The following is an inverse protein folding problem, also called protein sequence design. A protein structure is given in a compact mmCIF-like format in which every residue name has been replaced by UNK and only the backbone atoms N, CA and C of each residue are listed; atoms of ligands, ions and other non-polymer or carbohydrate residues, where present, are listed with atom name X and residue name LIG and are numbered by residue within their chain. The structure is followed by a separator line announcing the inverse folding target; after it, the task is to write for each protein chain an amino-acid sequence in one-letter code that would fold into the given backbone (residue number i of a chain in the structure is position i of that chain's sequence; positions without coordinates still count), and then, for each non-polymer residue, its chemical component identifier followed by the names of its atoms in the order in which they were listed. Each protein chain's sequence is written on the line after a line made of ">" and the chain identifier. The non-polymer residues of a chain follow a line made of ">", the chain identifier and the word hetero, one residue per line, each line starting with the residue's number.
data_IF_931978582591
#
_entry.id   IF_931978582591
#
_cell.length_a   1.000
_cell.length_b   1.000
_cell.length_c   1.000
_cell.angle_alpha   90.00
_cell.angle_beta   90.00
_cell.angle_gamma   90.00
#
_symmetry.space_group_name_H-M   'P 1'
#
loop_
_entity.id
_entity.type
_entity.pdbx_description
1 polymer ?
#
# COMPACT_ATOMS: atom_id res chain seq x y z
N UNK A 1 -2.32 3.09 4.80
CA UNK A 1 -0.85 4.07 4.39
C UNK A 1 -0.04 3.07 3.88
N UNK A 2 0.57 1.97 4.29
CA UNK A 2 1.84 1.47 3.41
C UNK A 2 1.47 1.98 1.81
N UNK A 3 0.08 1.09 1.55
CA UNK A 3 -0.04 1.45 -0.22
C UNK A 3 -0.37 2.50 -0.63
N UNK A 4 -0.83 3.37 0.24
CA UNK A 4 -0.90 4.70 -0.01
C UNK A 4 0.57 5.35 -0.75
N UNK A 5 1.49 5.24 0.64
CA UNK A 5 2.83 5.86 0.31
C UNK A 5 3.47 5.14 -0.78
N UNK A 6 3.33 3.95 -1.18
CA UNK A 6 4.14 3.38 -2.34
C UNK A 6 3.32 4.14 -3.35
N UNK A 7 2.33 4.19 -3.67
CA UNK A 7 1.48 4.50 -4.74
C UNK A 7 2.41 6.24 -4.64
N UNK A 8 2.48 7.07 -3.85
CA UNK A 8 2.48 8.53 -3.66
C UNK A 8 3.84 8.57 -4.29
N UNK A 9 5.23 7.58 -4.12
CA UNK A 9 6.48 7.44 -4.27
C UNK A 9 6.44 7.53 -5.64
N UNK A 10 6.01 5.94 -6.34
CA UNK A 10 5.83 5.72 -7.74
C UNK A 10 5.24 6.44 -8.47
N UNK A 11 3.94 7.12 -8.42
CA UNK A 11 3.58 7.97 -9.20
C UNK A 11 4.35 9.62 -8.90
N UNK A 12 4.94 9.60 -8.25
CA UNK A 12 5.88 10.90 -8.24
C UNK A 12 7.06 10.88 -9.12
N UNK A 13 8.03 9.42 -9.07
CA UNK A 13 8.65 8.88 -9.90
C UNK A 13 8.64 9.03 -11.34
N UNK A 14 7.03 8.82 -11.54
CA UNK A 14 6.92 8.41 -13.21
C UNK A 14 6.17 9.83 -13.73
N UNK A 15 5.14 10.56 -12.57
CA UNK A 15 5.57 11.98 -13.04
C UNK A 15 6.60 13.04 -13.50
N UNK A 16 7.26 12.90 -12.42
CA UNK A 16 8.79 13.51 -12.66
C UNK A 16 9.28 12.95 -14.16
N UNK A 17 10.02 11.68 -14.73
CA UNK A 17 10.30 11.43 -15.88
C UNK A 17 9.26 11.43 -16.98
N UNK A 18 7.91 11.36 -17.01
CA UNK A 18 6.97 12.08 -17.93
C UNK A 18 7.50 13.74 -18.23
N UNK A 19 6.97 14.65 -16.82
CA UNK A 19 7.76 16.25 -17.06
C UNK A 19 8.88 16.55 -17.70
N UNK A 20 10.11 15.53 -17.71
CA UNK A 20 11.35 15.31 -17.76
C UNK A 20 11.55 14.91 -19.66
N UNK A 21 10.23 14.70 -20.10
CA UNK A 21 9.94 13.70 -21.61
C UNK A 21 11.10 12.66 -21.32
N UNK A 22 11.71 12.32 -20.97
CA UNK A 22 11.89 11.09 -20.42
C UNK A 22 10.92 9.81 -20.44
N UNK A 23 11.54 8.66 -21.89
CA UNK A 23 10.82 7.43 -21.74
C UNK A 23 10.55 6.27 -20.68
N UNK A 24 9.37 6.03 -20.53
CA UNK A 24 8.76 5.05 -19.72
C UNK A 24 9.11 3.76 -19.83
N UNK A 25 10.60 3.33 -19.20
CA UNK A 25 10.98 1.84 -19.65
C UNK A 25 10.43 1.14 -18.43
N UNK A 26 9.24 0.33 -18.32
CA UNK A 26 8.34 -0.12 -17.50
C UNK A 26 8.99 -1.22 -17.10
N UNK A 27 9.87 -2.21 -17.94
CA UNK A 27 10.57 -3.50 -17.55
C UNK A 27 12.16 -2.97 -17.22
N UNK A 28 12.60 -1.97 -17.18
CA UNK A 28 13.92 -1.34 -16.11
C UNK A 28 12.98 -1.54 -14.69
N UNK A 29 12.03 -0.81 -14.70
CA UNK A 29 11.41 -0.64 -13.74
C UNK A 29 10.95 -1.66 -12.84
N UNK A 30 10.06 -2.75 -13.28
CA UNK A 30 9.87 -3.65 -12.95
C UNK A 30 11.14 -4.79 -12.39
N UNK A 31 11.91 -4.95 -13.05
CA UNK A 31 13.35 -5.23 -12.41
C UNK A 31 13.93 -5.24 -11.21
N UNK A 32 13.43 -3.86 -11.20
CA UNK A 32 14.79 -3.17 -10.00
C UNK A 32 13.83 -3.03 -8.73
N UNK A 33 12.33 -3.37 -9.05
CA UNK A 33 11.30 -3.00 -8.13
C UNK A 33 11.70 -4.65 -7.59
N UNK A 34 11.69 -5.63 -8.46
CA UNK A 34 11.70 -6.98 -7.72
C UNK A 34 12.64 -7.31 -7.57
N UNK A 35 14.01 -6.86 -8.07
CA UNK A 35 15.26 -7.26 -7.16
C UNK A 35 15.69 -6.81 -6.05
N UNK A 36 14.62 -5.78 -5.46
CA UNK A 36 14.77 -5.15 -4.28
C UNK A 36 13.85 -5.45 -3.34
N UNK A 37 12.78 -6.42 -3.77
CA UNK A 37 11.50 -7.12 -2.84
C UNK A 37 11.38 -8.53 -3.02
N UNK A 38 12.22 -9.46 -3.98
CA UNK A 38 11.87 -10.68 -3.74
C UNK A 38 13.02 -11.73 -3.22
N UNK A 39 14.24 -11.11 -2.98
CA UNK A 39 15.72 -11.85 -2.90
C UNK A 39 14.97 -11.86 -1.16
N UNK A 40 14.86 -11.13 -0.32
CA UNK A 40 14.40 -11.16 1.29
C UNK A 40 13.12 -11.43 1.30
N UNK A 41 12.39 -11.19 0.71
CA UNK A 41 10.91 -12.26 0.28
C UNK A 41 11.13 -14.04 0.74
N UNK A 42 11.89 -14.01 -0.62
CA UNK A 42 12.12 -15.81 -0.59
C UNK A 42 13.04 -16.42 0.79
N UNK A 43 13.49 -15.48 1.31
CA UNK A 43 14.67 -16.24 2.44
C UNK A 43 13.76 -16.31 3.67
N UNK A 44 12.97 -15.37 3.91
CA UNK A 44 12.03 -15.45 4.81
C UNK A 44 10.55 -16.00 4.78
N UNK A 45 10.35 -16.71 3.51
CA UNK A 45 9.22 -17.55 3.02
C UNK A 45 9.72 -18.59 2.93
N UNK A 46 11.29 -19.07 2.42
CA UNK A 46 12.11 -20.78 2.28
C UNK A 46 11.71 -20.82 4.28
N UNK A 47 12.42 -19.75 5.13
CA UNK A 47 12.81 -19.67 6.65
C UNK A 47 11.20 -20.30 7.42
N UNK A 48 10.72 -19.77 6.81
CA UNK A 48 9.00 -19.46 7.95
C UNK A 48 8.57 -21.10 7.25
N UNK A 49 8.89 -21.69 6.33
CA UNK A 49 8.17 -22.79 5.49
C UNK A 49 8.89 -24.13 6.16
N UNK A 50 10.46 -23.88 6.87
CA UNK A 50 11.01 -24.73 6.88
C UNK A 50 10.52 -24.78 8.33
N UNK A 51 10.67 -23.49 8.97
CA UNK A 51 10.22 -23.84 9.92
C UNK A 51 8.83 -24.35 11.16
N UNK A 52 8.34 -24.16 10.21
CA UNK A 52 6.70 -24.60 10.19
C UNK A 52 6.74 -26.08 10.02
N UNK A 53 7.21 -27.00 9.46
CA UNK A 53 7.42 -28.28 9.32
C UNK A 53 8.11 -28.92 10.61
N UNK A 54 8.99 -27.99 11.72
CA UNK A 54 9.00 -27.66 12.77
C UNK A 54 7.95 -27.74 13.99
N UNK A 55 7.56 -26.90 13.99
CA UNK A 55 6.32 -26.45 14.69
C UNK A 55 4.86 -27.10 14.71
N UNK A 56 4.52 -26.73 13.62
CA UNK A 56 2.76 -27.30 13.44
C UNK A 56 2.63 -28.22 13.17
N UNK A 57 1.34 -28.76 13.24
CA UNK A 57 1.30 -29.89 13.03
C UNK A 57 1.40 -30.63 11.74
N UNK A 58 1.74 -31.64 11.39
CA UNK A 58 1.35 -32.17 9.42
C UNK A 58 0.24 -31.81 9.13
N UNK A 59 -0.92 -32.08 9.45
CA UNK A 59 -2.39 -31.69 9.12
C UNK A 59 -2.41 -30.26 8.35
N UNK A 60 -1.44 -29.38 8.72
CA UNK A 60 -1.39 -27.73 8.15
C UNK A 60 -0.26 -27.80 7.39
N UNK A 61 0.65 -28.52 7.07
CA UNK A 61 1.86 -28.51 6.15
C UNK A 61 1.39 -28.70 4.39
N UNK A 62 0.33 -28.87 4.20
CA UNK A 62 -0.56 -28.47 2.86
C UNK A 62 -0.92 -27.38 2.53
N UNK A 63 -1.64 -27.00 3.81
CA UNK A 63 -2.10 -25.28 3.73
C UNK A 63 -0.91 -24.29 3.83
N UNK A 64 0.23 -24.60 4.58
CA UNK A 64 1.48 -23.91 4.82
C UNK A 64 2.10 -23.91 3.49
N UNK A 65 2.26 -24.82 2.50
CA UNK A 65 2.82 -24.58 1.50
C UNK A 65 2.22 -24.02 0.12
N UNK A 66 0.64 -24.10 0.21
CA UNK A 66 0.04 -23.50 -0.57
C UNK A 66 0.14 -21.99 -0.55
N UNK A 67 0.17 -21.00 0.82
CA UNK A 67 0.33 -20.02 1.39
C UNK A 67 1.72 -19.56 0.81
N UNK A 68 2.56 -20.24 1.30
CA UNK A 68 4.12 -19.63 0.47
C UNK A 68 3.98 -19.82 -0.56
N UNK A 69 3.55 -20.65 -1.28
CA UNK A 69 3.66 -20.66 -2.82
C UNK A 69 2.88 -19.21 -3.67
N UNK A 70 1.55 -18.83 -3.15
CA UNK A 70 0.56 -17.99 -2.70
C UNK A 70 1.69 -16.54 -2.53
N UNK A 71 2.42 -16.36 -1.43
CA UNK A 71 3.10 -15.50 -1.18
C UNK A 71 4.18 -15.48 -2.02
N UNK A 72 4.38 -16.15 -2.28
CA UNK A 72 6.18 -15.84 -3.48
C UNK A 72 5.76 -15.32 -4.95
N UNK A 73 4.67 -15.72 -5.13
CA UNK A 73 3.94 -15.14 -6.72
C UNK A 73 2.59 -14.42 -6.56
N UNK A 74 2.88 -13.03 -5.16
CA UNK A 74 2.05 -12.53 -5.05
C UNK A 74 0.47 -12.70 -5.33
N UNK A 75 0.21 -13.29 -4.96
CA UNK A 75 -1.26 -13.82 -4.35
C UNK A 75 -1.63 -14.73 -3.37
N UNK A 76 -1.15 -13.58 -2.37
CA UNK A 76 -1.64 -14.70 -1.14
C UNK A 76 -2.91 -13.75 -0.90
N UNK A 77 -3.04 -12.86 -0.98
CA UNK A 77 -4.59 -11.79 -0.92
C UNK A 77 -5.54 -12.70 -1.25
N UNK A 78 -5.58 -13.22 -2.21
CA UNK A 78 -6.54 -13.95 -3.03
C UNK A 78 -6.58 -15.30 -2.40
N UNK A 79 -5.61 -16.04 -2.21
CA UNK A 79 -5.91 -17.20 -1.34
C UNK A 79 -6.46 -16.93 -0.11
N UNK A 80 -6.13 -15.36 0.95
CA UNK A 80 -6.99 -15.19 1.87
C UNK A 80 -8.23 -15.09 1.40
N UNK A 81 -8.51 -14.45 0.84
CA UNK A 81 -10.31 -14.20 0.67
C UNK A 81 -11.15 -15.08 0.22
N UNK A 82 -10.36 -15.76 -0.53
CA UNK A 82 -11.34 -17.17 -1.08
C UNK A 82 -11.84 -17.91 0.47
N UNK A 83 -10.14 -18.40 1.43
CA UNK A 83 -10.26 -18.91 2.45
C UNK A 83 -11.08 -18.47 3.44
N UNK A 84 -11.35 -16.87 3.50
CA UNK A 84 -12.37 -16.16 4.00
C UNK A 84 -13.68 -16.46 3.69
N UNK A 85 -14.01 -16.68 2.71
CA UNK A 85 -15.21 -16.96 2.99
C UNK A 85 -15.50 -18.63 3.28
N UNK A 86 -14.95 -19.38 2.59
CA UNK A 86 -15.20 -20.61 3.64
C UNK A 86 -15.11 -20.82 4.97
N UNK A 87 -14.01 -19.91 5.71
CA UNK A 87 -13.92 -19.71 6.59
C UNK A 87 -15.24 -19.36 7.91
N UNK A 88 -15.85 -18.22 6.96
CA UNK A 88 -17.31 -17.86 7.84
C UNK A 88 -18.20 -19.23 7.52
N UNK A 89 -18.28 -20.15 6.95
CA UNK A 89 -19.15 -21.33 6.98
C UNK A 89 -18.29 -22.46 7.90
N UNK A 90 -17.26 -22.33 8.26
CA UNK A 90 -16.16 -23.78 9.52
C UNK A 90 -15.61 -23.30 10.67
N UNK A 91 -16.68 -22.59 11.43
CA UNK A 91 -16.07 -21.82 13.08
C UNK A 91 -15.03 -22.40 13.50
N UNK A 92 -13.55 -22.57 13.35
CA UNK A 92 -11.93 -22.34 13.14
C UNK A 92 -10.79 -21.95 12.21
N UNK A 93 -10.25 -21.13 12.05
CA UNK A 93 -9.27 -20.85 11.38
C UNK A 93 -8.14 -20.25 12.48
N UNK A 94 -7.14 -21.63 12.14
CA UNK A 94 -5.76 -20.76 13.08
C UNK A 94 -4.97 -19.63 11.94
N UNK A 95 -4.82 -18.88 12.19
CA UNK A 95 -4.24 -18.13 11.49
C UNK A 95 -2.91 -18.58 10.49
N UNK A 96 -2.58 -18.14 9.14
CA UNK A 96 -1.59 -18.72 8.12
C UNK A 96 -0.05 -17.86 9.22
N UNK A 97 0.76 -18.62 8.73
CA UNK A 97 2.15 -17.77 9.13
C UNK A 97 2.47 -17.12 7.81
N UNK A 98 1.95 -17.13 7.11
CA UNK A 98 2.19 -16.00 5.98
C UNK A 98 0.94 -14.90 5.77
N UNK A 99 -0.07 -15.01 6.68
CA UNK A 99 -1.17 -13.76 6.54
C UNK A 99 -1.04 -12.60 6.30
N UNK A 100 0.48 -11.89 6.60
CA UNK A 100 0.72 -10.63 6.52
C UNK A 100 1.29 -10.50 5.09
N UNK A 101 1.28 -11.75 4.22
CA UNK A 101 1.66 -11.25 2.99
C UNK A 101 0.80 -10.79 1.88
N UNK A 102 -0.27 -10.43 2.53
CA UNK A 102 -1.36 -10.26 2.02
C UNK A 102 -0.99 -8.42 1.31
N UNK A 103 -1.08 -8.02 2.14
CA UNK A 103 -0.72 -6.37 1.63
C UNK A 103 0.62 -6.43 0.45
N UNK A 104 1.64 -7.52 1.27
CA UNK A 104 2.77 -7.32 0.10
C UNK A 104 2.48 -7.65 -1.60
N UNK A 105 1.01 -8.76 -1.39
CA UNK A 105 0.78 -9.33 -2.61
C UNK A 105 -0.21 -8.27 -3.52
N UNK A 106 -1.01 -7.52 -2.67
CA UNK A 106 -1.86 -6.26 -3.41
C UNK A 106 -0.84 -5.51 -3.98
N UNK A 107 0.39 -4.85 -3.15
CA UNK A 107 1.57 -4.10 -3.80
C UNK A 107 1.96 -4.72 -4.52
N UNK A 108 2.36 -5.87 -4.92
CA UNK A 108 2.97 -6.24 -5.99
C UNK A 108 2.53 -6.14 -7.32
N UNK A 109 0.53 -6.60 -7.42
CA UNK A 109 0.47 -6.69 -8.41
C UNK A 109 0.30 -5.03 -8.94
N UNK A 110 -0.17 -4.53 -7.81
CA UNK A 110 0.22 -2.75 -8.17
C UNK A 110 0.89 -2.38 -8.66
N UNK A 111 2.18 -2.67 -8.79
CA UNK A 111 3.34 -2.52 -8.99
C UNK A 111 3.62 -2.71 -10.59
N UNK A 112 2.58 -3.71 -11.20
CA UNK A 112 2.36 -4.34 -12.37
C UNK A 112 1.60 -3.10 -13.09
N UNK A 113 0.21 -2.90 -12.63
CA UNK A 113 -0.71 -2.49 -13.11
C UNK A 113 -0.36 -0.90 -13.81
N UNK A 114 0.07 -0.14 -11.86
CA UNK A 114 0.00 1.55 -12.18
C UNK A 114 0.62 1.96 -13.18
N UNK A 115 2.02 1.28 -13.83
CA UNK A 115 2.59 1.77 -14.40
C UNK A 115 2.19 1.49 -16.13
N UNK A 116 1.32 0.42 -16.01
CA UNK A 116 0.63 0.20 -17.32
C UNK A 116 -0.57 1.40 -17.16
N UNK A 117 -1.17 1.51 -16.22
CA UNK A 117 -2.24 2.91 -15.86
C UNK A 117 -1.84 4.14 -16.80
N UNK A 118 -0.21 4.43 -16.37
CA UNK A 118 0.28 5.49 -16.48
C UNK A 118 0.78 5.59 -18.35
N UNK A 119 1.38 4.40 -18.71
CA UNK A 119 1.36 4.62 -20.29
C UNK A 119 -0.06 4.32 -20.86
N UNK A 120 -0.75 3.55 -20.50
CA UNK A 120 -2.22 3.71 -20.36
C UNK A 120 -2.48 5.75 -20.92
N UNK A 121 -2.61 6.64 -19.53
CA UNK A 121 -2.44 8.02 -19.92
C UNK A 121 -1.74 8.91 -20.57
N UNK A 122 -0.32 8.26 -20.75
CA UNK A 122 0.07 9.27 -22.14
C UNK A 122 -0.03 8.49 -22.99
N UNK A 123 -0.79 7.25 -23.48
CA UNK A 123 -1.21 6.96 -24.97
C UNK A 123 -2.04 8.00 -25.26
N UNK A 124 -3.04 7.99 -24.45
CA UNK A 124 -4.23 8.85 -24.34
C UNK A 124 -4.51 10.43 -25.29
N UNK A 125 -3.37 10.70 -23.89
CA UNK A 125 -2.99 11.87 -24.32
C UNK A 125 -1.85 12.45 -25.76
N UNK A 126 -1.83 11.48 -25.75
CA UNK A 126 -0.45 11.54 -26.88
C UNK A 126 -2.33 11.36 -28.50
N UNK A 127 -2.53 10.50 -28.20
CA UNK A 127 -3.61 10.22 -29.38
C UNK A 127 -4.30 11.60 -29.43
N UNK A 128 -4.98 11.81 -28.33
CA UNK A 128 -6.33 13.28 -28.05
C UNK A 128 -5.78 14.81 -28.14
N UNK A 129 -4.44 14.10 -28.03
CA UNK A 129 -3.44 15.62 -28.07
C UNK A 129 -4.40 16.29 -27.01
N UNK A 130 -4.68 15.83 -25.53
CA UNK A 130 -4.99 16.53 -24.24
C UNK A 130 -3.76 16.99 -23.43
N UNK A 131 -4.44 17.35 -22.29
CA UNK A 131 -3.58 17.95 -21.18
C UNK A 131 -2.91 16.91 -20.49
N UNK A 132 -1.91 16.01 -20.02
CA UNK A 132 -1.57 14.91 -19.58
C UNK A 132 -2.17 15.22 -18.04
N UNK A 133 -1.94 16.42 -17.48
CA UNK A 133 -2.22 16.82 -15.88
C UNK A 133 -3.56 16.23 -15.48
N UNK A 134 -4.36 16.96 -16.54
CA UNK A 134 -6.28 16.78 -16.34
C UNK A 134 -6.58 15.47 -16.79
N UNK A 135 -5.73 15.06 -17.44
CA UNK A 135 -6.40 13.48 -17.76
C UNK A 135 -5.82 12.60 -16.58
N UNK A 136 -4.99 12.94 -16.17
CA UNK A 136 -4.03 11.67 -15.05
C UNK A 136 -5.41 12.34 -13.87
N UNK A 137 -5.52 13.18 -13.93
CA UNK A 137 -6.14 13.28 -12.23
C UNK A 137 -7.93 12.77 -13.03
N UNK A 138 -8.56 13.19 -13.67
CA UNK A 138 -9.36 12.23 -13.74
C UNK A 138 -9.81 10.79 -14.31
N UNK A 139 -9.20 9.98 -14.25
CA UNK A 139 -8.59 8.58 -14.40
C UNK A 139 -8.56 8.21 -13.15
N UNK A 140 -7.25 8.92 -12.43
CA UNK A 140 -7.42 8.13 -11.01
C UNK A 140 -8.52 8.83 -10.09
N UNK A 141 -8.68 10.16 -10.18
CA UNK A 141 -10.56 10.11 -9.29
C UNK A 141 -11.14 9.18 -9.43
N UNK A 142 -11.23 8.96 -10.76
CA UNK A 142 -12.52 8.21 -11.57
C UNK A 142 -12.12 6.54 -10.65
N UNK A 143 -11.14 6.03 -10.34
CA UNK A 143 -10.36 4.68 -9.73
C UNK A 143 -10.59 4.87 -8.56
N UNK A 144 -10.18 6.28 -7.96
CA UNK A 144 -10.46 6.62 -6.37
C UNK A 144 -11.72 6.61 -5.78
N UNK A 145 -12.89 7.28 -6.40
CA UNK A 145 -14.17 6.86 -6.30
C UNK A 145 -15.08 5.58 -6.46
N UNK A 146 -14.70 4.83 -7.41
CA UNK A 146 -14.74 3.73 -7.86
C UNK A 146 -14.74 2.51 -6.94
N UNK A 147 -13.54 2.62 -6.58
CA UNK A 147 -12.58 1.44 -5.31
C UNK A 147 -12.79 1.80 -3.97
N UNK A 148 -13.29 3.14 -3.74
CA UNK A 148 -13.45 3.53 -2.20
C UNK A 148 -15.36 3.15 -2.21
N UNK A 149 -16.11 3.69 -3.20
CA UNK A 149 -17.60 2.98 -2.91
C UNK A 149 -17.85 1.70 -3.19
N UNK A 150 -16.99 0.67 -3.88
CA UNK A 150 -17.02 -0.67 -3.89
C UNK A 150 -16.30 -1.03 -2.63
N UNK A 151 -15.41 -0.33 -1.99
CA UNK A 151 -14.63 -0.74 -0.77
C UNK A 151 -16.18 -0.59 0.47
N UNK A 152 -16.47 0.69 0.53
CA UNK A 152 -17.67 0.89 1.57
C UNK A 152 -18.86 -0.55 1.46
N UNK A 153 -19.15 -1.03 0.02
CA UNK A 153 -20.46 -2.16 0.21
C UNK A 153 -20.01 -2.83 0.51
N UNK A 154 -18.82 -3.65 -0.36
CA UNK A 154 -18.12 -4.98 0.10
C UNK A 154 -17.77 -5.33 1.61
N UNK A 155 -17.09 -3.89 1.89
CA UNK A 155 -16.91 -3.96 3.53
C UNK A 155 -18.30 -4.30 4.13
N UNK A 156 -19.36 -3.63 3.92
CA UNK A 156 -20.80 -3.82 4.70
C UNK A 156 -21.52 -5.53 4.11
N UNK A 157 -21.52 -5.68 3.10
CA UNK A 157 -21.66 -6.97 2.90
C UNK A 157 -20.94 -8.44 3.32
N UNK A 158 -19.21 -8.10 2.89
CA UNK A 158 -19.03 -9.37 3.05
C UNK A 158 -17.17 -8.62 3.67
N UNK A 159 -17.32 -8.51 4.86
CA UNK A 159 -16.01 -7.66 5.03
C UNK A 159 -14.70 -8.39 5.22
N UNK A 160 -15.04 -10.05 5.47
CA UNK A 160 -13.56 -11.00 5.08
C UNK A 160 -13.35 -10.94 4.52
N UNK A 161 -13.86 -11.08 3.00
CA UNK A 161 -13.16 -10.88 1.60
C UNK A 161 -13.03 -9.24 1.17
N UNK A 162 -13.68 -8.06 1.83
CA UNK A 162 -13.51 -7.29 1.55
C UNK A 162 -11.99 -6.78 2.08
N UNK A 163 -11.38 -7.09 3.22
CA UNK A 163 -10.51 -7.41 3.54
C UNK A 163 -9.09 -7.24 2.82
N UNK A 164 -9.23 -8.57 2.04
CA UNK A 164 -7.76 -8.91 1.18
C UNK A 164 -8.52 -8.67 -0.30
N UNK A 165 -9.05 -8.46 -0.77
CA UNK A 165 -9.66 -8.07 -2.29
C UNK A 165 -8.58 -6.89 -2.68
N UNK A 166 -7.95 -7.12 -3.70
CA UNK A 166 -7.26 -5.50 -4.55
C UNK A 166 -8.12 -5.21 -4.75
N UNK A 167 -9.43 -5.06 -5.09
CA UNK A 167 -10.14 -3.80 -5.72
C UNK A 167 -10.73 -2.84 -4.78
N UNK A 168 -10.82 -3.42 -3.42
CA UNK A 168 -11.53 -2.29 -2.23
C UNK A 168 -10.23 -1.38 -1.81
N UNK A 169 -8.89 -1.82 -2.30
CA UNK A 169 -7.61 -1.19 -1.95
C UNK A 169 -6.78 -0.09 -2.93
N UNK A 170 -7.46 -0.47 -4.42
CA UNK A 170 -7.26 0.43 -5.14
C UNK A 170 -7.48 2.08 -4.93
N UNK A 171 -8.73 2.61 -4.08
CA UNK A 171 -8.42 3.96 -3.94
C UNK A 171 -7.45 4.53 -2.82
N UNK A 172 -6.66 3.27 -1.96
CA UNK A 172 -5.41 4.01 -1.58
C UNK A 172 -4.34 4.32 -2.03
N UNK A 173 -4.38 3.37 -3.57
CA UNK A 173 -3.32 4.03 -4.51
C UNK A 173 -3.11 4.88 -5.20
N UNK A 174 -4.82 5.21 -5.58
CA UNK A 174 -5.33 6.16 -6.60
C UNK A 174 -5.16 7.96 -5.71
N UNK A 175 -5.64 7.50 -4.56
CA UNK A 175 -5.21 8.71 -3.18
C UNK A 175 -3.64 9.22 -3.44
N UNK A 176 -2.79 8.38 -3.46
CA UNK A 176 -1.40 8.25 -3.37
C UNK A 176 -0.98 8.78 -4.60
N UNK A 177 -1.36 8.58 -5.36
CA UNK A 177 -0.97 9.67 -7.12
C UNK A 177 -1.51 10.72 -6.96
N UNK A 178 -2.99 10.79 -7.02
CA UNK A 178 -3.63 11.85 -6.62
C UNK A 178 -2.75 13.11 -5.74
N UNK A 179 -2.54 12.72 -4.72
CA UNK A 179 -1.30 13.41 -3.66
C UNK A 179 -0.09 13.91 -4.14
N UNK A 180 0.45 12.61 -4.99
CA UNK A 180 1.33 13.21 -5.86
C UNK A 180 1.70 14.32 -6.72
N UNK A 181 0.26 14.48 -7.54
CA UNK A 181 0.03 14.71 -8.83
C UNK A 181 -0.13 16.48 -7.87
N UNK A 182 -0.65 16.56 -6.64
CA UNK A 182 -0.93 17.82 -6.00
C UNK A 182 0.16 18.38 -5.64
N UNK A 183 1.20 17.80 -4.88
CA UNK A 183 2.25 18.57 -4.08
C UNK A 183 3.31 19.13 -5.42
N UNK A 184 3.10 18.24 -6.67
CA UNK A 184 4.15 18.72 -7.36
C UNK A 184 3.31 20.08 -8.18
N UNK A 185 2.33 20.12 -7.69
CA UNK A 185 1.74 22.13 -8.32
C UNK A 185 1.68 23.02 -7.17
N UNK A 186 1.60 22.52 -6.30
CA UNK A 186 0.63 23.17 -4.42
C UNK A 186 1.78 22.92 -3.47
N UNK A 187 1.78 23.93 -2.79
CA UNK A 187 2.94 23.76 -1.31
C UNK A 187 2.27 24.94 -0.66
N UNK A 188 1.35 24.09 0.97
CA UNK A 188 1.10 24.84 1.98
C UNK A 188 2.10 25.72 2.28
N UNK A 189 1.63 27.15 2.79
CA UNK A 189 2.39 27.96 3.77
C UNK A 189 3.07 27.54 4.69
N UNK A 190 4.45 27.84 5.31
CA UNK A 190 5.41 26.60 6.08
C UNK A 190 4.53 27.01 7.49
N UNK A 191 3.71 27.71 8.04
CA UNK A 191 2.98 27.37 9.68
C UNK A 191 1.78 26.49 9.40
N UNK A 192 1.37 26.51 7.91
CA UNK A 192 0.22 25.50 7.95
C UNK A 192 0.93 23.72 7.75
N UNK A 193 2.10 24.31 7.43
CA UNK A 193 2.77 22.69 7.10
C UNK A 193 3.23 21.84 8.33
N UNK A 194 3.49 22.64 8.98
CA UNK A 194 3.76 22.66 10.67
C UNK A 194 2.71 21.92 11.16
N UNK A 195 1.48 22.75 11.37
CA UNK A 195 0.42 22.10 11.95
C UNK A 195 -0.14 20.80 11.48
N UNK A 196 0.09 20.57 10.31
CA UNK A 196 -0.50 19.50 9.45
C UNK A 196 0.50 18.21 9.56
N UNK A 197 1.94 18.43 9.88
CA UNK A 197 2.67 17.46 10.48
C UNK A 197 2.37 16.96 11.78
N UNK A 198 2.03 17.77 12.53
CA UNK A 198 1.79 17.40 13.89
C UNK A 198 0.27 16.89 14.40
N UNK A 199 -0.94 17.43 13.23
CA UNK A 199 -1.81 16.82 13.14
C UNK A 199 -2.10 15.30 12.52
N UNK A 200 -1.28 15.27 11.68
CA UNK A 200 -0.93 13.84 10.68
C UNK A 200 -0.48 12.68 11.63
N UNK A 201 0.35 13.29 12.57
CA UNK A 201 1.33 12.00 13.00
C UNK A 201 0.20 12.01 14.43
N UNK A 202 -0.63 12.96 15.05
CA UNK A 202 -1.47 12.45 16.46
C UNK A 202 -2.98 11.75 15.65
N UNK A 203 -3.15 12.11 14.50
CA UNK A 203 -4.11 11.01 13.67
C UNK A 203 -3.80 10.05 13.75
N UNK A 204 -2.22 9.47 13.34
CA UNK A 204 -1.46 8.04 12.75
C UNK A 204 -1.73 7.43 14.10
N UNK A 205 -1.88 8.31 15.14
CA UNK A 205 -0.99 7.23 16.36
C UNK A 205 -2.25 7.17 17.09
N UNK A 206 -3.17 7.92 17.36
CA UNK A 206 -4.91 7.65 17.44
C UNK A 206 -5.92 6.81 17.12
N UNK A 207 -5.37 6.78 15.30
CA UNK A 207 -6.52 5.80 14.72
C UNK A 207 -6.41 4.80 15.46
N UNK A 208 -5.36 3.98 15.72
CA UNK A 208 -5.26 2.14 16.45
C UNK A 208 -6.01 2.71 18.05
N UNK A 209 -6.10 3.84 18.36
CA UNK A 209 -6.88 3.02 19.73
C UNK A 209 -8.45 4.22 19.53
N UNK A 210 -8.52 4.68 18.44
CA UNK A 210 -10.26 5.53 18.66
C UNK A 210 -11.06 4.20 17.48
N UNK A 211 -10.33 3.75 16.26
CA UNK A 211 -11.36 3.33 15.53
C UNK A 211 -11.71 1.74 16.26
N UNK A 212 -12.98 1.90 15.96
CA UNK A 212 -13.26 0.03 16.06
C UNK A 212 -13.46 -0.19 14.69
N UNK A 213 -11.73 -0.81 14.77
CA UNK A 213 -11.48 -1.49 13.58
C UNK A 213 -12.42 -3.00 12.89
N UNK A 214 -12.68 -3.68 13.69
CA UNK A 214 -13.39 -4.80 13.93
C UNK A 214 -14.61 -4.66 12.71
N UNK A 215 -15.52 -3.68 12.91
CA UNK A 215 -16.73 -4.03 12.05
C UNK A 215 -17.02 -3.03 10.68
N UNK A 216 -15.94 -1.85 10.38
CA UNK A 216 -16.19 -0.82 9.22
C UNK A 216 -14.35 -0.85 8.31
N UNK A 217 -13.63 -1.84 8.56
CA UNK A 217 -12.60 -1.55 8.12
C UNK A 217 -12.25 -2.89 6.90
N UNK A 218 -11.91 -2.69 5.46
CA UNK A 218 -10.82 -1.45 5.08
C UNK A 218 -12.18 -0.54 4.62
N UNK A 219 -13.32 -0.20 4.54
CA UNK A 219 -14.49 0.70 4.27
C UNK A 219 -13.52 2.10 4.20
N UNK A 220 -14.88 3.27 4.49
CA UNK A 220 -14.48 4.35 5.04
C UNK A 220 -13.68 4.36 6.10
N UNK A 221 -13.62 4.03 7.27
CA UNK A 221 -12.76 3.87 8.26
C UNK A 221 -11.09 4.37 8.10
N UNK A 222 -10.63 3.23 6.84
CA UNK A 222 -9.30 3.53 6.23
C UNK A 222 -9.36 4.93 5.46
N UNK A 223 -10.05 5.87 5.59
CA UNK A 223 -9.64 7.23 5.32
C UNK A 223 -8.82 7.90 6.21
N UNK A 224 -9.41 7.72 7.52
CA UNK A 224 -8.60 8.26 8.55
C UNK A 224 -6.89 8.36 8.47
N UNK A 225 -6.31 7.06 8.46
CA UNK A 225 -5.16 6.77 8.58
C UNK A 225 -4.37 7.00 7.54
N UNK A 226 -5.26 7.05 6.16
CA UNK A 226 -5.11 7.53 5.39
C UNK A 226 -4.67 9.25 4.84
N UNK A 227 -5.52 9.83 5.50
CA UNK A 227 -5.76 11.51 5.47
C UNK A 227 -4.36 11.61 6.08
N UNK A 228 -4.52 11.50 7.57
CA UNK A 228 -3.68 11.61 8.40
C UNK A 228 -1.63 11.19 7.68
N UNK A 229 -1.60 10.38 7.27
CA UNK A 229 -0.42 10.09 6.24
C UNK A 229 -0.27 11.65 5.14
N UNK A 230 -1.29 11.14 4.69
CA UNK A 230 -1.25 12.35 3.92
C UNK A 230 -0.70 13.84 3.73
N UNK A 231 -1.48 14.29 5.08
CA UNK A 231 -1.54 15.08 5.92
C UNK A 231 0.53 15.49 5.94
N UNK A 232 1.18 14.18 6.43
CA UNK A 232 2.24 14.03 6.62
C UNK A 232 3.15 14.49 5.52
N UNK A 233 3.03 13.98 4.57
CA UNK A 233 3.78 14.25 3.42
C UNK A 233 3.43 15.41 2.89
N UNK A 234 2.21 15.93 2.88
CA UNK A 234 2.32 17.49 2.76
C UNK A 234 3.03 18.49 3.77
N UNK A 235 3.22 18.08 4.87
CA UNK A 235 4.26 18.89 5.44
C UNK A 235 5.42 19.17 4.95
N UNK A 236 6.40 17.74 4.64
CA UNK A 236 7.23 17.64 4.02
C UNK A 236 8.24 18.18 4.70
N UNK A 237 9.65 18.61 4.58
CA UNK A 237 10.89 19.46 5.24
C UNK A 237 10.41 21.00 5.16
N UNK A 238 10.55 21.47 6.85
CA UNK A 238 9.97 22.90 6.77
C UNK A 238 11.52 23.42 7.65
N UNK A 239 12.08 24.85 7.41
CA UNK A 239 12.75 25.76 8.64
C UNK A 239 12.03 26.06 9.83
N UNK A 240 11.24 25.35 9.87
CA UNK A 240 10.23 25.24 11.79
C UNK A 240 11.25 25.13 12.60
N UNK A 241 11.86 25.22 13.36
CA UNK A 241 12.19 24.37 14.81
C UNK A 241 11.02 23.37 15.63
N UNK A 242 9.82 23.96 15.35
CA UNK A 242 8.95 22.77 15.66
C UNK A 242 8.16 22.24 14.41
N UNK A 243 9.08 21.90 13.26
CA UNK A 243 8.25 20.71 12.19
C UNK A 243 8.98 19.67 12.66
N UNK A 244 7.64 18.98 12.30
CA UNK A 244 7.44 17.14 12.38
C UNK A 244 8.29 16.28 12.02
N UNK A 245 8.96 16.89 11.01
CA UNK A 245 10.42 16.52 10.01
C UNK A 245 11.74 16.25 10.80
N UNK A 246 11.68 17.10 11.92
CA UNK A 246 13.23 16.93 12.71
C UNK A 246 13.05 15.60 13.40
N UNK A 247 11.93 15.57 14.02
CA UNK A 247 11.71 14.10 14.33
C UNK A 247 11.98 13.02 13.52
N UNK A 248 11.23 13.24 12.69
CA UNK A 248 11.11 12.02 11.37
C UNK A 248 12.60 11.44 10.56
N UNK A 249 13.28 12.67 10.90
CA UNK A 249 14.88 12.71 9.95
C UNK A 249 15.87 12.05 11.35
N UNK A 250 15.24 12.23 12.96
CA UNK A 250 16.65 11.38 13.32
C UNK A 250 16.62 10.06 13.75
N UNK A 251 18.21 9.76 13.93
CA UNK A 251 18.90 8.54 13.60
C UNK A 251 17.83 7.48 13.66
N UNK A 252 17.31 7.28 14.86
CA UNK A 252 16.76 6.20 15.50
C UNK A 252 15.36 5.70 14.63
N UNK A 253 14.88 6.63 13.81
CA UNK A 253 13.82 6.93 13.19
C UNK A 253 13.98 6.10 11.69
N UNK A 254 15.19 7.21 10.89
CA UNK A 254 15.88 6.44 9.92
C UNK A 254 16.42 5.10 10.13
N UNK A 255 17.06 5.04 10.90
CA UNK A 255 17.65 3.48 11.06
C UNK A 255 16.30 2.10 11.28
N UNK A 256 15.41 2.78 11.61
CA UNK A 256 14.00 2.07 11.81
C UNK A 256 13.48 1.66 10.18
N UNK A 257 13.68 2.81 9.92
CA UNK A 257 12.55 2.95 8.23
C UNK A 257 13.80 2.49 7.34
N UNK A 258 15.09 2.37 7.58
CA UNK A 258 16.02 1.51 6.64
C UNK A 258 15.38 -0.30 6.78
N UNK A 259 15.47 -1.06 7.85
CA UNK A 259 15.14 -2.37 8.29
C UNK A 259 13.50 -2.45 8.04
N UNK A 260 12.79 -1.49 7.96
CA UNK A 260 11.21 -1.46 8.21
C UNK A 260 10.53 -2.80 7.13
N UNK A 261 11.17 -2.70 5.94
CA UNK A 261 11.05 -4.37 5.21
C UNK A 261 11.21 -5.62 5.46
N UNK A 262 12.29 -5.87 6.16
CA UNK A 262 12.76 -6.69 6.78
C UNK A 262 12.07 -7.16 7.95
N UNK A 263 11.74 -6.10 8.68
CA UNK A 263 10.87 -6.18 10.11
C UNK A 263 9.62 -6.29 9.50
N UNK A 264 9.02 -6.24 9.06
CA UNK A 264 7.79 -6.59 8.10
C UNK A 264 7.04 -7.72 7.71
N UNK A 265 8.81 -8.58 7.24
CA UNK A 265 8.40 -9.04 6.57
C UNK A 265 8.72 -11.04 7.44
N UNK A 266 9.30 -10.29 8.61
CA UNK A 266 9.41 -11.10 10.10
C UNK A 266 8.74 -11.67 11.18
N UNK A 267 8.09 -10.03 11.60
CA UNK A 267 7.50 -9.81 12.78
C UNK A 267 6.05 -10.92 12.87
N UNK A 268 5.69 -11.31 11.82
CA UNK A 268 4.14 -12.16 12.37
C UNK A 268 4.87 -14.09 11.68
N UNK A 269 5.72 -13.93 11.51
CA UNK A 269 6.18 -15.96 11.61
C UNK A 269 6.76 -15.81 13.05
N UNK A 270 7.37 -15.00 13.81
CA UNK A 270 7.54 -15.08 15.01
C UNK A 270 6.91 -14.75 16.17
#
# INVERSE_FOLDING_TARGET
>A
VFLFISAFLLSLSFMRKINEGKPLNLFSYWMHVFQRLLPVATVVIAGTTIASFFVLAPSRWSQTVTDAKSSLFYFQNWNLAFSSVDYYAQNASVKSPFQHFWSLSIQGQIFIIWPLLFAAVAYVVHRFRGNLFTTAVFIFNTVFVASLTFSIVETDTNQGFAYFDTRTRLWEFAIGTLLAMLTLKWKAPEKARVVMGWVGIIGLVTCGAILPVERAFPGYLALWPVISGALVIMAGRTNSRWGIDRLLVSAPLQNLGNISYALYLVHWPI
#
